data_IF_036794718646
#
_entry.id   IF_036794718646
#
_cell.length_a   1.000
_cell.length_b   1.000
_cell.length_c   1.000
_cell.angle_alpha   90.00
_cell.angle_beta   90.00
_cell.angle_gamma   90.00
#
_symmetry.space_group_name_H-M   'P 1'
#
loop_
_entity.id
_entity.type
_entity.pdbx_description
1 polymer ?
#
# COMPACT_ATOMS: atom_id res chain seq x y z
N UNK A 1 3.78 -18.18 3.57
CA UNK A 1 3.86 -18.30 1.84
C UNK A 1 3.70 -17.15 1.78
N UNK A 2 4.43 -16.03 1.40
CA UNK A 2 4.26 -14.81 0.42
C UNK A 2 3.65 -14.62 -0.28
N UNK A 3 2.21 -14.32 -0.36
CA UNK A 3 0.88 -13.48 -1.07
C UNK A 3 2.02 -13.13 -2.50
N UNK A 4 2.36 -13.85 -3.32
CA UNK A 4 2.89 -13.39 -4.58
C UNK A 4 1.81 -13.05 -5.09
N UNK A 5 1.29 -11.56 -4.85
CA UNK A 5 0.33 -10.97 -6.14
C UNK A 5 0.82 -11.08 -7.29
N UNK A 6 0.42 -11.35 -8.58
CA UNK A 6 0.95 -11.28 -9.71
C UNK A 6 -0.34 -10.27 -10.16
N UNK A 7 -0.75 -9.23 -9.49
CA UNK A 7 -1.21 -7.76 -9.65
C UNK A 7 -0.66 -7.02 -11.28
N UNK A 8 -1.02 -7.74 -12.40
CA UNK A 8 -0.58 -6.90 -13.27
C UNK A 8 -1.58 -5.89 -13.29
N UNK A 9 -1.47 -4.63 -13.72
CA UNK A 9 -1.83 -3.39 -14.30
C UNK A 9 -1.65 -2.13 -12.99
N UNK A 10 -0.53 -2.72 -12.47
CA UNK A 10 -0.20 -1.80 -11.15
C UNK A 10 0.71 -0.19 -11.93
N UNK A 11 1.15 -0.71 -13.15
CA UNK A 11 2.09 0.61 -13.89
C UNK A 11 0.68 1.78 -14.44
N UNK A 12 -0.23 0.47 -15.24
CA UNK A 12 -1.56 1.25 -15.81
C UNK A 12 -2.06 2.22 -14.75
N UNK A 13 -2.57 1.62 -13.55
CA UNK A 13 -3.34 2.52 -12.65
C UNK A 13 -2.63 3.64 -12.19
N UNK A 14 -1.04 3.50 -11.72
CA UNK A 14 -0.26 4.75 -11.53
C UNK A 14 -0.72 5.77 -12.56
N UNK A 15 -0.21 5.50 -14.10
CA UNK A 15 -0.43 6.28 -15.33
C UNK A 15 -1.61 6.78 -15.60
N UNK A 16 -2.03 5.92 -15.01
CA UNK A 16 -3.66 7.37 -14.44
C UNK A 16 -4.28 7.89 -13.96
N UNK A 17 -3.33 7.71 -12.68
CA UNK A 17 -3.78 8.50 -11.66
C UNK A 17 -2.96 9.55 -11.81
N UNK A 18 -1.83 9.71 -11.99
CA UNK A 18 -1.01 11.00 -12.65
C UNK A 18 -1.01 11.60 -13.41
N UNK A 19 -1.82 10.85 -14.62
CA UNK A 19 -2.45 11.64 -16.00
C UNK A 19 -1.31 11.40 -17.10
N UNK A 20 -0.26 10.32 -16.89
CA UNK A 20 1.29 10.35 -17.59
C UNK A 20 1.39 8.79 -17.69
N UNK A 21 1.46 8.80 -18.76
CA UNK A 21 1.51 7.16 -19.13
C UNK A 21 2.93 6.94 -20.00
N UNK A 22 3.83 8.09 -20.44
CA UNK A 22 4.84 7.71 -20.93
C UNK A 22 5.92 7.93 -19.54
N UNK A 23 6.57 6.80 -19.18
CA UNK A 23 8.05 7.21 -18.34
C UNK A 23 9.04 7.05 -18.21
N UNK A 24 9.61 6.47 -19.88
CA UNK A 24 10.53 6.35 -20.64
C UNK A 24 11.60 8.13 -19.64
N UNK A 25 12.61 7.34 -19.51
CA UNK A 25 13.68 8.10 -19.65
C UNK A 25 13.42 8.86 -17.63
N UNK A 26 12.58 8.42 -16.80
CA UNK A 26 12.24 9.08 -15.69
C UNK A 26 12.90 7.95 -14.43
N UNK A 27 13.23 8.43 -13.63
CA UNK A 27 13.53 7.60 -12.65
C UNK A 27 12.32 7.45 -11.64
N UNK A 28 12.44 6.12 -11.25
CA UNK A 28 10.91 5.87 -10.72
C UNK A 28 11.36 4.95 -9.31
N UNK A 29 11.12 4.96 -8.33
CA UNK A 29 11.30 4.43 -7.32
C UNK A 29 9.64 3.77 -6.67
N UNK A 30 9.47 2.44 -6.46
CA UNK A 30 8.88 1.49 -6.35
C UNK A 30 9.22 1.13 -4.79
N UNK A 31 8.16 1.54 -3.91
CA UNK A 31 8.50 1.53 -2.07
C UNK A 31 7.47 0.78 -1.57
N UNK A 32 8.20 -0.44 -1.23
CA UNK A 32 7.25 -1.79 -1.55
C UNK A 32 6.94 -2.18 -2.49
N UNK A 33 6.97 -2.88 -3.59
CA UNK A 33 7.25 -2.98 -5.10
C UNK A 33 7.70 -4.71 -5.27
N UNK A 34 8.06 -5.09 -4.32
CA UNK A 34 8.05 -6.83 -3.67
C UNK A 34 8.79 -7.13 -5.00
N UNK A 35 8.01 -8.15 -6.05
CA UNK A 35 9.12 -8.69 -7.06
C UNK A 35 9.08 -7.81 -8.29
N UNK A 36 8.89 -6.40 -8.12
CA UNK A 36 8.79 -5.57 -9.41
C UNK A 36 7.12 -5.81 -9.89
N UNK A 37 6.17 -5.71 -9.24
CA UNK A 37 4.99 -5.51 -10.03
C UNK A 37 4.86 -4.95 -11.02
N UNK A 38 5.25 -3.35 -10.71
CA UNK A 38 4.94 -2.65 -11.78
C UNK A 38 5.39 -2.63 -12.90
N UNK A 39 6.86 -3.43 -13.09
CA UNK A 39 7.28 -3.65 -14.34
C UNK A 39 6.84 -5.11 -15.16
N UNK A 40 6.12 -5.44 -14.59
CA UNK A 40 5.17 -7.14 -14.82
C UNK A 40 3.86 -5.98 -15.59
N UNK A 41 3.62 -5.16 -15.42
CA UNK A 41 2.49 -4.46 -16.47
C UNK A 41 2.87 -4.46 -18.04
N UNK A 42 2.20 -5.09 -18.88
CA UNK A 42 2.48 -4.92 -20.39
C UNK A 42 2.34 -3.83 -20.90
N UNK A 43 2.04 -2.58 -19.93
CA UNK A 43 1.42 -1.04 -20.73
C UNK A 43 2.85 -0.33 -20.10
N UNK A 44 3.73 -1.41 -19.41
CA UNK A 44 5.03 -0.24 -18.40
C UNK A 44 5.97 0.30 -19.56
N UNK A 45 6.21 0.65 -18.97
CA UNK A 45 7.46 2.25 -20.01
C UNK A 45 8.62 2.76 -19.07
N UNK A 46 8.58 2.18 -17.95
CA UNK A 46 9.80 2.00 -16.80
C UNK A 46 10.81 1.44 -17.56
N UNK A 47 11.76 2.66 -17.74
CA UNK A 47 13.62 1.65 -17.96
C UNK A 47 14.22 0.81 -17.01
N UNK A 48 14.13 -0.53 -16.98
CA UNK A 48 14.82 -1.07 -15.97
C UNK A 48 15.72 -0.27 -15.18
N UNK A 49 16.58 -0.01 -15.99
CA UNK A 49 18.12 0.45 -15.62
C UNK A 49 17.70 2.25 -15.02
N UNK A 50 16.54 2.93 -14.57
CA UNK A 50 15.80 3.75 -14.24
C UNK A 50 14.51 3.62 -12.87
N UNK A 51 14.41 2.04 -12.49
CA UNK A 51 13.82 1.89 -11.42
C UNK A 51 14.51 1.23 -10.60
N UNK A 52 14.06 1.82 -9.03
CA UNK A 52 14.57 1.74 -8.10
C UNK A 52 13.42 0.72 -6.91
N UNK A 53 13.53 -0.44 -6.48
CA UNK A 53 12.55 -1.28 -5.51
C UNK A 53 13.19 -0.93 -4.26
N UNK A 54 12.54 -0.68 -3.38
CA UNK A 54 13.10 -0.88 -1.68
C UNK A 54 11.94 -1.75 -1.37
N UNK A 55 11.84 -2.52 -0.47
CA UNK A 55 10.97 -4.07 0.24
C UNK A 55 11.59 -4.46 1.64
N UNK A 56 10.89 -4.87 2.03
CA UNK A 56 11.17 -5.14 3.46
C UNK A 56 11.26 -6.75 3.71
N UNK A 57 10.60 -7.53 2.68
CA UNK A 57 10.97 -8.78 2.15
C UNK A 57 12.08 -9.09 0.93
N UNK A 58 13.37 -9.73 1.51
CA UNK A 58 14.30 -10.00 1.12
C UNK A 58 14.36 -11.46 0.33
N UNK A 59 13.34 -12.43 0.33
CA UNK A 59 13.18 -13.03 -0.80
C UNK A 59 12.16 -12.42 -2.04
N UNK A 60 11.82 -11.53 -2.04
CA UNK A 60 11.20 -10.61 -2.79
C UNK A 60 11.78 -9.64 -3.76
N UNK A 61 13.28 -9.31 -2.94
CA UNK A 61 14.58 -8.23 -3.41
C UNK A 61 15.35 -9.18 -4.20
N UNK A 62 15.70 -10.61 -3.78
CA UNK A 62 16.53 -11.44 -4.62
C UNK A 62 16.03 -11.88 -6.02
N UNK A 63 14.55 -12.35 -5.73
CA UNK A 63 13.64 -12.89 -6.79
C UNK A 63 13.78 -11.59 -8.06
N UNK A 64 13.62 -10.40 -7.41
CA UNK A 64 13.21 -9.31 -8.71
C UNK A 64 14.45 -8.89 -9.30
N UNK A 65 15.75 -9.14 -8.15
CA UNK A 65 16.62 -8.75 -9.13
C UNK A 65 17.42 -10.38 -10.20
N UNK A 66 16.94 -11.42 -9.76
CA UNK A 66 16.79 -12.70 -11.34
C UNK A 66 15.95 -12.27 -11.62
N UNK A 67 14.97 -11.39 -11.77
CA UNK A 67 14.29 -11.36 -13.16
C UNK A 67 14.16 -9.81 -13.80
N UNK A 68 14.93 -9.05 -13.00
CA UNK A 68 15.19 -7.56 -13.84
C UNK A 68 16.44 -7.31 -13.44
N UNK A 69 17.38 -7.82 -14.09
CA UNK A 69 18.62 -7.66 -13.26
C UNK A 69 19.61 -6.53 -13.76
N UNK A 70 18.60 -5.32 -14.57
CA UNK A 70 18.94 -4.30 -14.42
C UNK A 70 18.79 -3.08 -14.18
N UNK A 71 17.54 -3.65 -12.93
CA UNK A 71 17.00 -2.76 -12.20
C UNK A 71 17.94 -2.75 -10.34
N UNK A 72 17.55 -1.46 -9.78
CA UNK A 72 18.20 -1.18 -8.42
C UNK A 72 17.35 -2.00 -7.33
N UNK A 73 17.88 -2.70 -6.81
CA UNK A 73 17.05 -3.45 -5.45
C UNK A 73 17.59 -3.45 -4.35
N UNK A 74 17.14 -2.81 -3.49
CA UNK A 74 17.32 -2.11 -1.84
C UNK A 74 16.49 -3.13 -0.89
N UNK A 75 17.05 -4.39 -0.16
CA UNK A 75 16.12 -4.65 0.96
C UNK A 75 16.61 -3.50 1.98
N UNK A 76 15.45 -3.50 2.61
CA UNK A 76 15.00 -2.11 3.58
C UNK A 76 14.23 -2.63 5.08
N UNK A 77 15.25 -3.41 5.98
CA UNK A 77 15.43 -3.97 7.35
C UNK A 77 14.27 -3.59 8.25
N UNK A 78 13.58 -2.71 7.75
CA UNK A 78 12.49 -1.88 8.51
C UNK A 78 11.43 -2.53 9.00
N UNK A 79 11.13 -2.48 10.09
CA UNK A 79 9.91 -3.71 11.14
C UNK A 79 8.60 -2.81 10.01
N UNK A 80 7.88 -4.29 9.58
CA UNK A 80 6.55 -4.05 9.16
C UNK A 80 5.88 -5.34 9.43
N UNK A 81 4.50 -5.09 10.50
CA UNK A 81 3.70 -6.33 11.14
C UNK A 81 3.66 -7.43 10.92
N UNK A 82 3.46 -7.30 9.06
CA UNK A 82 3.05 -8.72 8.66
C UNK A 82 4.35 -8.93 7.86
N UNK A 83 4.99 -8.20 7.08
CA UNK A 83 5.89 -8.77 6.18
C UNK A 83 7.66 -8.77 6.52
N UNK A 84 8.00 -8.08 7.53
CA UNK A 84 9.06 -8.01 8.82
C UNK A 84 8.84 -7.56 9.80
N UNK A 85 8.52 -8.68 10.85
CA UNK A 85 7.79 -8.99 12.33
C UNK A 85 9.52 -8.46 12.77
N UNK A 86 10.12 -8.86 12.52
CA UNK A 86 11.72 -8.99 12.90
C UNK A 86 12.62 -7.85 12.58
N UNK A 87 12.24 -6.76 11.78
CA UNK A 87 13.09 -5.93 11.16
C UNK A 87 12.87 -4.72 12.29
N UNK A 88 13.69 -3.56 11.96
CA UNK A 88 13.88 -2.40 12.74
C UNK A 88 13.14 -1.56 12.68
N UNK A 89 12.47 -1.36 13.93
CA UNK A 89 11.69 0.00 14.22
C UNK A 89 12.40 1.21 14.25
N UNK A 90 11.10 2.40 13.44
CA UNK A 90 11.93 3.87 12.90
C UNK A 90 13.05 3.87 12.24
N UNK A 91 13.25 2.52 11.49
CA UNK A 91 14.48 2.74 10.27
C UNK A 91 14.46 3.84 9.58
N UNK A 92 15.16 4.55 8.90
CA UNK A 92 15.12 5.35 8.18
C UNK A 92 15.41 4.64 6.82
N UNK A 93 14.67 5.67 5.81
CA UNK A 93 14.59 5.23 4.40
C UNK A 93 15.88 5.34 3.85
N UNK A 94 16.72 4.12 3.47
CA UNK A 94 18.06 4.23 2.91
C UNK A 94 18.68 5.54 2.21
N UNK A 95 20.12 6.03 2.07
CA UNK A 95 20.15 6.78 1.35
C UNK A 95 20.58 6.19 0.17
N UNK A 96 19.56 6.59 -0.92
CA UNK A 96 19.30 6.98 -2.37
C UNK A 96 20.03 8.10 -2.77
N UNK A 97 21.15 8.07 -3.78
CA UNK A 97 22.10 8.63 -4.41
C UNK A 97 21.60 9.44 -6.04
N UNK A 98 20.47 10.06 -5.79
CA UNK A 98 19.48 10.79 -6.78
C UNK A 98 17.90 10.99 -6.40
N UNK A 99 17.53 12.01 -6.71
CA UNK A 99 15.92 12.55 -7.10
C UNK A 99 15.44 11.79 -7.89
N UNK A 100 13.84 11.18 -7.49
CA UNK A 100 12.51 10.41 -8.56
C UNK A 100 12.15 11.77 -9.05
N UNK A 101 11.61 11.38 -10.29
CA UNK A 101 10.68 11.51 -11.07
C UNK A 101 9.09 11.17 -10.73
N UNK A 102 9.21 10.06 -10.78
CA UNK A 102 8.10 9.78 -9.83
C UNK A 102 8.45 8.06 -8.63
N UNK A 103 8.20 8.31 -7.16
CA UNK A 103 7.58 7.17 -6.72
C UNK A 103 6.21 7.21 -6.10
N UNK A 104 6.22 5.58 -6.27
CA UNK A 104 5.32 4.85 -6.21
C UNK A 104 5.09 4.21 -5.01
N UNK A 105 3.62 3.83 -4.36
CA UNK A 105 3.89 2.99 -3.35
C UNK A 105 2.24 2.29 -3.24
N UNK A 106 2.32 1.00 -3.71
CA UNK A 106 0.70 0.39 -3.91
C UNK A 106 0.37 -0.39 -2.29
N UNK A 107 -0.30 -0.66 -2.01
CA UNK A 107 -0.78 -1.53 -0.77
C UNK A 107 0.03 -1.17 0.16
N UNK A 108 0.88 -0.11 0.34
CA UNK A 108 2.07 -0.44 1.31
C UNK A 108 1.24 0.28 2.88
N UNK A 109 0.34 1.05 2.69
CA UNK A 109 0.04 1.89 3.63
C UNK A 109 -0.91 1.33 4.11
N UNK A 110 -1.76 0.60 3.60
CA UNK A 110 -3.11 -0.22 4.22
C UNK A 110 -2.51 -0.98 5.01
N UNK A 111 -1.03 -1.69 5.51
CA UNK A 111 -0.69 -2.73 6.17
C UNK A 111 0.48 -1.80 7.11
N UNK A 112 0.74 -0.59 7.06
CA UNK A 112 1.42 0.51 7.80
C UNK A 112 0.89 1.20 9.28
N UNK A 113 1.21 1.18 10.40
CA UNK A 113 0.62 2.07 11.31
C UNK A 113 0.70 3.64 10.83
N UNK A 114 -0.33 4.53 11.07
CA UNK A 114 -0.57 5.67 11.09
C UNK A 114 1.17 6.70 11.18
N UNK A 115 1.27 6.86 12.33
CA UNK A 115 2.85 7.13 12.91
C UNK A 115 3.92 6.90 11.82
N UNK A 116 4.14 5.61 10.87
CA UNK A 116 4.73 5.70 10.28
C UNK A 116 4.77 5.55 8.83
N UNK A 117 3.59 5.52 8.69
CA UNK A 117 3.04 6.11 7.18
C UNK A 117 3.48 7.69 7.37
N UNK A 118 3.50 8.52 8.62
CA UNK A 118 3.84 10.12 8.16
C UNK A 118 5.02 10.32 8.02
N UNK A 119 5.87 9.55 8.66
CA UNK A 119 7.35 9.48 8.97
C UNK A 119 7.59 9.14 7.64
N UNK A 120 7.65 7.98 6.67
CA UNK A 120 7.75 7.17 5.29
C UNK A 120 7.56 8.52 4.40
N UNK A 121 6.02 8.63 4.37
CA UNK A 121 5.58 10.15 3.38
C UNK A 121 6.41 11.29 3.61
N UNK A 122 6.88 11.55 4.76
CA UNK A 122 8.22 12.54 4.65
C UNK A 122 9.76 12.60 4.11
N UNK A 123 9.95 11.41 4.72
CA UNK A 123 11.19 10.32 3.97
C UNK A 123 10.89 10.24 2.39
N UNK A 124 10.45 9.78 1.69
CA UNK A 124 9.66 9.90 0.53
C UNK A 124 9.65 11.37 -0.49
N UNK A 125 9.02 12.23 -0.12
CA UNK A 125 8.88 13.49 -0.43
C UNK A 125 10.46 14.04 -0.69
N UNK A 126 11.35 14.06 0.06
CA UNK A 126 12.37 14.68 0.38
C UNK A 126 12.92 14.27 -1.10
N UNK A 127 12.88 12.91 -1.29
CA UNK A 127 13.65 11.82 -2.31
C UNK A 127 12.72 11.94 -3.89
N UNK A 128 11.44 13.63 -4.04
CA UNK A 128 11.31 13.76 -5.13
C UNK A 128 12.64 14.51 -6.34
N UNK A 129 12.61 14.67 -6.87
CA UNK A 129 12.87 15.54 -8.04
C UNK A 129 12.28 16.63 -7.78
N UNK A 130 12.41 17.77 -8.42
CA UNK A 130 11.93 18.88 -9.06
C UNK A 130 10.38 18.75 -10.34
N UNK A 131 9.69 19.12 -9.75
CA UNK A 131 8.37 18.38 -10.01
C UNK A 131 7.80 16.77 -10.18
N UNK A 132 8.84 16.54 -9.76
CA UNK A 132 8.28 14.88 -9.08
C UNK A 132 7.01 14.99 -8.49
N UNK A 133 6.55 13.11 -8.04
CA UNK A 133 5.13 13.19 -7.55
C UNK A 133 5.52 11.84 -6.75
N UNK A 134 4.91 11.89 -5.82
CA UNK A 134 4.95 10.58 -4.41
C UNK A 134 3.60 10.49 -5.17
N UNK A 135 3.27 8.89 -5.88
CA UNK A 135 1.49 8.28 -5.53
C UNK A 135 1.53 6.99 -4.34
N UNK A 136 0.95 7.12 -3.74
CA UNK A 136 0.42 6.01 -2.74
C UNK A 136 -1.06 5.84 -2.35
N UNK A 137 -1.08 4.27 -2.31
CA UNK A 137 -2.53 4.04 -2.39
C UNK A 137 -3.06 3.71 -0.98
N UNK A 138 -4.14 4.11 -0.60
CA UNK A 138 -5.02 3.83 0.63
C UNK A 138 -6.39 2.98 0.31
N UNK A 139 -7.25 2.43 1.61
CA UNK A 139 -8.52 1.74 1.64
C UNK A 139 -9.68 2.96 2.35
N UNK A 140 -10.05 3.46 1.57
CA UNK A 140 -11.78 4.12 2.41
C UNK A 140 -12.47 2.92 2.71
N UNK A 141 -12.23 2.91 4.19
CA UNK A 141 -13.71 2.00 4.34
C UNK A 141 -14.90 1.86 3.83
N UNK A 142 -15.61 3.14 3.96
CA UNK A 142 -16.60 3.80 3.28
C UNK A 142 -17.13 3.42 1.88
N UNK A 143 -15.90 3.62 1.10
CA UNK A 143 -16.42 3.58 -0.61
C UNK A 143 -17.12 2.37 -0.74
N UNK A 144 -17.49 2.70 -1.96
CA UNK A 144 -18.02 1.53 -2.97
C UNK A 144 -17.54 1.06 -3.51
N UNK A 145 -16.46 0.42 -3.45
CA UNK A 145 -15.72 -0.09 -5.41
C UNK A 145 -16.81 -0.46 -6.20
N UNK A 146 -17.29 -1.25 -6.33
CA UNK A 146 -17.93 -2.01 -7.02
C UNK A 146 -19.53 -2.21 -6.36
N UNK A 147 -20.17 -0.98 -6.26
CA UNK A 147 -21.57 -1.01 -6.63
C UNK A 147 -23.08 -1.80 -6.94
N UNK A 148 -22.34 -2.08 -8.98
CA UNK A 148 -22.87 -2.78 -9.53
C UNK A 148 -22.68 -4.46 -9.32
N UNK A 149 -21.46 -4.99 -8.57
CA UNK A 149 -21.34 -6.36 -8.23
C UNK A 149 -21.55 -6.63 -6.58
N UNK A 150 -21.45 -5.79 -5.84
CA UNK A 150 -21.54 -5.96 -4.09
C UNK A 150 -22.19 -4.93 -3.48
N UNK A 151 -23.72 -5.32 -2.85
CA UNK A 151 -23.68 -4.32 -2.29
C UNK A 151 -23.08 -3.80 -1.02
N UNK A 152 -22.17 -3.43 -0.68
CA UNK A 152 -21.21 -3.41 0.40
C UNK A 152 -19.66 -2.60 -0.31
N UNK A 153 -19.95 -1.69 1.52
CA UNK A 153 -18.53 -0.70 1.04
C UNK A 153 -17.07 -1.73 1.31
N UNK A 154 -15.95 -0.96 1.22
CA UNK A 154 -14.68 -1.90 1.05
C UNK A 154 -14.66 -2.63 2.72
N UNK A 155 -14.92 -1.44 4.04
CA UNK A 155 -14.79 -2.83 5.07
C UNK A 155 -15.65 -3.89 4.76
N UNK A 156 -16.64 -3.95 4.63
CA UNK A 156 -17.57 -5.25 4.87
C UNK A 156 -17.05 -6.15 3.66
N UNK A 157 -16.91 -5.46 2.53
CA UNK A 157 -16.31 -6.92 1.36
C UNK A 157 -14.70 -7.18 1.82
N UNK A 158 -14.24 -6.25 2.50
CA UNK A 158 -12.76 -6.70 2.91
C UNK A 158 -13.13 -8.03 4.27
N UNK A 159 -13.71 -7.42 4.97
CA UNK A 159 -14.11 -8.73 6.12
C UNK A 159 -14.56 -9.97 5.50
N UNK A 160 -15.60 -9.70 4.27
CA UNK A 160 -16.54 -10.66 3.64
C UNK A 160 -15.61 -12.11 2.91
N UNK A 161 -14.49 -11.35 2.55
CA UNK A 161 -13.78 -11.89 1.49
C UNK A 161 -12.66 -12.69 2.66
N UNK A 162 -12.12 -12.11 3.33
CA UNK A 162 -11.44 -12.79 4.90
C UNK A 162 -12.16 -13.97 5.32
N UNK A 163 -13.51 -14.16 5.23
CA UNK A 163 -14.31 -15.62 6.01
C UNK A 163 -14.27 -16.15 4.72
N UNK A 164 -14.62 -15.76 3.93
CA UNK A 164 -14.33 -16.79 2.56
C UNK A 164 -13.38 -17.47 2.13
N UNK A 165 -12.09 -16.39 2.36
CA UNK A 165 -10.72 -17.10 2.01
C UNK A 165 -9.98 -18.10 3.69
N UNK A 166 -10.48 -17.54 4.32
CA UNK A 166 -10.91 -18.83 5.51
C UNK A 166 -11.24 -20.30 5.20
N UNK A 167 -12.49 -20.38 5.16
CA UNK A 167 -13.24 -21.09 4.75
C UNK A 167 -12.69 -22.18 3.81
N UNK A 168 -12.09 -21.47 2.64
CA UNK A 168 -11.43 -22.58 1.55
C UNK A 168 -9.94 -23.06 1.96
N UNK A 169 -9.79 -22.23 3.50
CA UNK A 169 -8.49 -23.14 4.11
C UNK A 169 -8.91 -24.41 4.67
N UNK A 170 -10.62 -24.68 5.05
CA UNK A 170 -10.93 -25.59 5.90
C UNK A 170 -11.08 -24.42 7.40
N UNK A 171 -10.79 -23.37 7.64
CA UNK A 171 -10.86 -22.36 8.39
C UNK A 171 -12.63 -22.55 9.09
N UNK A 172 -12.88 -21.45 10.28
CA UNK A 172 -13.91 -21.10 10.28
C UNK A 172 -13.97 -19.76 11.08
N UNK A 173 -14.08 -18.69 10.53
CA UNK A 173 -14.09 -17.03 10.89
C UNK A 173 -15.23 -16.85 11.51
N UNK A 174 -15.38 -16.70 12.75
CA UNK A 174 -16.95 -16.04 13.02
C UNK A 174 -16.60 -14.67 13.49
N UNK A 175 -16.52 -13.68 12.29
CA UNK A 175 -16.75 -12.11 12.17
C UNK A 175 -18.03 -11.82 12.32
N UNK A 176 -17.84 -10.81 13.55
CA UNK A 176 -19.51 -9.66 13.52
C UNK A 176 -19.77 -8.54 12.31
N UNK A 177 -19.55 -8.83 10.65
CA UNK A 177 -19.32 -7.91 10.22
C UNK A 177 -20.01 -6.92 10.20
N UNK A 178 -21.46 -7.32 10.70
CA UNK A 178 -22.15 -5.77 10.88
C UNK A 178 -21.98 -5.12 12.05
N UNK A 179 -21.50 -5.79 13.50
CA UNK A 179 -21.41 -5.12 14.38
C UNK A 179 -19.85 -4.30 14.42
N UNK A 180 -19.04 -5.23 14.02
CA UNK A 180 -17.33 -3.96 13.06
C UNK A 180 -17.66 -3.29 12.18
N UNK A 181 -18.75 -3.01 11.43
CA UNK A 181 -19.01 -1.84 10.52
C UNK A 181 -19.82 -0.70 11.04
N UNK A 182 -20.51 -1.04 12.05
CA UNK A 182 -21.30 -0.20 12.71
C UNK A 182 -20.64 0.85 13.84
N UNK A 183 -19.39 -0.54 14.22
CA UNK A 183 -18.19 0.56 15.45
C UNK A 183 -17.62 1.43 14.76
N UNK A 184 -17.01 1.30 13.27
CA UNK A 184 -15.93 1.72 12.42
C UNK A 184 -16.67 2.94 11.20
N UNK A 185 -18.04 2.88 11.66
CA UNK A 185 -19.00 3.74 10.68
C UNK A 185 -18.66 5.61 10.71
N UNK A 186 -18.11 6.06 11.92
CA UNK A 186 -17.75 7.21 12.12
C UNK A 186 -16.62 7.63 12.50
N UNK A 187 -15.28 6.84 11.89
CA UNK A 187 -14.18 6.91 12.83
C UNK A 187 -13.38 7.15 11.40
N UNK A 188 -12.35 8.49 11.16
CA UNK A 188 -11.62 8.79 10.40
C UNK A 188 -10.52 7.73 10.48
N UNK A 189 -9.89 7.13 10.89
CA UNK A 189 -9.02 5.97 10.41
C UNK A 189 -9.34 5.13 11.76
N UNK A 190 -8.83 3.59 11.15
CA UNK A 190 -8.85 2.62 12.27
C UNK A 190 -7.97 1.51 11.38
N UNK A 191 -7.74 0.59 12.51
CA UNK A 191 -6.92 -0.41 12.19
C UNK A 191 -7.36 -1.83 12.59
N UNK A 192 -7.79 -2.49 11.62
CA UNK A 192 -8.43 -4.00 11.89
C UNK A 192 -7.44 -5.13 11.83
N UNK A 193 -7.25 -5.65 13.20
CA UNK A 193 -6.03 -7.16 13.10
C UNK A 193 -6.80 -8.53 13.42
N UNK A 194 -6.63 -9.23 12.55
CA UNK A 194 -6.79 -10.57 12.16
C UNK A 194 -8.49 -10.76 11.56
N UNK A 195 -9.19 -10.00 11.16
CA UNK A 195 -10.47 -9.38 10.79
C UNK A 195 -11.59 -9.44 11.68
N UNK A 196 -11.04 -9.28 12.77
CA UNK A 196 -11.96 -9.24 14.18
C UNK A 196 -11.85 -7.96 15.14
N UNK A 197 -10.78 -7.72 15.27
CA UNK A 197 -10.19 -6.95 16.40
C UNK A 197 -9.99 -5.85 15.66
N UNK A 198 -10.62 -4.31 16.70
CA UNK A 198 -11.00 -3.35 15.43
C UNK A 198 -10.52 -2.41 16.57
N UNK A 199 -9.24 -1.44 16.10
CA UNK A 199 -8.55 -0.46 17.26
C UNK A 199 -9.17 0.72 16.24
N UNK A 200 -9.74 1.53 16.77
CA UNK A 200 -10.58 3.41 16.58
C UNK A 200 -9.62 4.33 16.82
N UNK A 201 -8.80 4.76 15.95
CA UNK A 201 -7.83 5.90 16.62
C UNK A 201 -6.67 5.82 17.07
N UNK A 202 -6.71 4.87 17.04
CA UNK A 202 -5.06 4.03 17.88
C UNK A 202 -4.32 3.28 17.56
N UNK A 203 -2.89 3.73 17.94
CA UNK A 203 -2.28 2.87 17.20
C UNK A 203 -1.20 1.88 18.42
N UNK A 204 -2.25 1.98 19.40
CA UNK A 204 -1.94 0.91 20.53
C UNK A 204 -2.49 -0.38 20.03
N UNK A 205 -1.56 -1.20 19.18
CA UNK A 205 -2.02 -2.64 18.77
C UNK A 205 -1.13 -3.98 19.47
N UNK A 206 -1.56 -4.96 19.71
CA UNK A 206 -0.62 -5.66 20.54
C UNK A 206 0.21 -6.19 19.52
N UNK A 207 1.27 -6.34 20.03
CA UNK A 207 2.40 -6.87 18.97
C UNK A 207 2.21 -7.95 18.66
N UNK A 208 2.98 -7.98 17.26
CA UNK A 208 3.40 -9.18 16.86
C UNK A 208 3.65 -10.61 17.48
N UNK A 209 2.20 -11.50 17.47
CA UNK A 209 1.88 -12.69 17.77
C UNK A 209 1.89 -13.72 16.72
N UNK A 210 3.10 -14.34 16.38
CA UNK A 210 3.56 -15.73 15.07
C UNK A 210 2.25 -16.56 14.96
N UNK A 211 1.52 -17.05 15.66
CA UNK A 211 0.50 -18.17 16.51
C UNK A 211 -0.76 -17.35 16.20
N UNK A 212 -1.05 -16.16 16.20
CA UNK A 212 -2.45 -15.37 16.01
C UNK A 212 -2.74 -14.54 14.78
N UNK A 213 -1.52 -13.87 14.40
CA UNK A 213 -1.83 -12.31 13.85
C UNK A 213 -2.14 -13.14 11.71
N UNK A 214 -3.17 -12.81 11.44
CA UNK A 214 -3.03 -13.15 9.90
C UNK A 214 -2.88 -11.94 9.37
N UNK A 215 -3.66 -10.70 9.65
CA UNK A 215 -3.89 -9.68 8.89
C UNK A 215 -3.72 -8.32 9.88
N UNK A 216 -3.01 -7.03 9.33
CA UNK A 216 -3.16 -6.08 9.80
C UNK A 216 -3.81 -5.01 8.70
N UNK A 217 -4.78 -4.34 8.73
CA UNK A 217 -4.96 -3.79 8.24
C UNK A 217 -5.25 -2.03 8.48
N UNK A 218 -4.53 -0.93 8.13
CA UNK A 218 -5.17 0.50 7.95
C UNK A 218 -6.00 0.90 7.09
N UNK A 219 -7.14 1.43 7.60
CA UNK A 219 -8.03 2.28 6.69
C UNK A 219 -8.33 3.65 6.97
N UNK A 220 -8.07 4.67 6.33
CA UNK A 220 -8.41 5.82 6.17
C UNK A 220 -9.60 6.45 5.53
N UNK A 221 -10.47 7.43 6.16
CA UNK A 221 -11.67 7.59 4.81
C UNK A 221 -10.73 9.12 3.87
N UNK A 222 -11.45 8.79 2.89
CA UNK A 222 -10.67 10.41 2.12
C UNK A 222 -10.65 11.24 2.86
N UNK A 223 -11.50 11.59 3.51
CA UNK A 223 -11.43 12.99 4.15
C UNK A 223 -10.76 13.70 5.28
N UNK A 224 -10.46 12.41 5.48
CA UNK A 224 -9.21 12.30 6.49
C UNK A 224 -7.38 12.55 5.97
N UNK A 225 -7.61 11.70 4.83
CA UNK A 225 -6.69 11.97 3.87
C UNK A 225 -6.56 12.97 3.49
N UNK A 226 -7.45 14.12 3.41
CA UNK A 226 -7.53 15.37 2.81
C UNK A 226 -6.80 16.09 3.53
N UNK A 227 -7.83 16.05 4.65
CA UNK A 227 -7.03 16.93 5.95
C UNK A 227 -5.53 16.24 6.54
N UNK A 228 -4.89 15.53 6.44
CA UNK A 228 -3.80 15.58 6.77
C UNK A 228 -2.84 15.60 5.81
N UNK A 229 -3.30 15.63 4.29
CA UNK A 229 -2.30 16.34 3.34
C UNK A 229 -3.18 17.09 2.17
N UNK A 230 -3.00 17.89 3.19
CA UNK A 230 -4.51 19.21 2.41
C UNK A 230 -3.67 19.90 0.69
N UNK A 231 -2.17 19.66 0.30
CA UNK A 231 -2.09 20.32 -1.04
C UNK A 231 -1.97 18.41 -1.50
N UNK A 232 -2.35 17.58 -1.41
CA UNK A 232 -2.45 16.98 -2.00
C UNK A 232 -4.08 16.29 -2.96
N UNK A 233 -3.93 15.70 -4.34
CA UNK A 233 -4.89 14.71 -4.86
C UNK A 233 -5.35 13.63 -4.49
N UNK A 234 -6.71 13.69 -4.00
CA UNK A 234 -7.36 12.63 -3.38
C UNK A 234 -7.86 11.94 -4.41
N UNK A 235 -7.79 10.78 -5.24
CA UNK A 235 -8.61 10.14 -6.03
C UNK A 235 -8.81 9.16 -5.92
N UNK A 236 -10.40 8.93 -6.30
CA UNK A 236 -10.73 7.70 -6.26
C UNK A 236 -10.03 6.22 -6.84
N UNK A 237 -10.46 4.81 -6.66
CA UNK A 237 -10.22 4.14 -7.40
C UNK A 237 -10.02 3.83 -8.78
N UNK A 238 -9.19 3.56 -9.59
CA UNK A 238 -9.32 3.34 -10.99
C UNK A 238 -9.33 1.82 -11.20
N UNK A 239 -9.81 1.11 -12.16
CA UNK A 239 -9.88 0.02 -12.93
C UNK A 239 -9.79 -0.59 -12.58
N UNK A 240 -11.50 -0.76 -11.62
CA UNK A 240 -11.80 -1.85 -10.98
C UNK A 240 -11.00 -2.23 -9.21
N UNK A 241 -10.35 -1.66 -8.84
CA UNK A 241 -9.82 -1.77 -7.71
C UNK A 241 -10.24 -0.89 -6.85
N UNK A 242 -9.80 -1.76 -5.53
CA UNK A 242 -10.68 -0.59 -4.22
C UNK A 242 -9.96 0.50 -3.52
N UNK A 243 -8.24 0.60 -3.71
CA UNK A 243 -7.42 1.75 -2.96
C UNK A 243 -7.29 2.92 -3.86
N UNK A 244 -8.08 4.11 -3.25
CA UNK A 244 -7.61 5.60 -3.34
C UNK A 244 -6.43 5.73 -3.99
N UNK A 245 -5.89 6.50 -4.40
CA UNK A 245 -4.55 7.49 -4.66
C UNK A 245 -4.94 8.71 -4.01
N UNK A 246 -3.31 8.46 -3.61
CA UNK A 246 -3.19 9.84 -2.35
C UNK A 246 -1.44 10.44 -3.41
N UNK A 247 -1.82 11.40 -3.82
CA UNK A 247 -1.15 11.80 -5.20
C UNK A 247 -0.01 13.75 -4.61
N UNK A 248 1.24 13.39 -4.13
CA UNK A 248 1.44 14.33 -3.70
C UNK A 248 2.72 15.22 -4.76
N UNK A 249 2.72 16.49 -4.89
CA UNK A 249 3.54 16.76 -6.07
C UNK A 249 4.77 17.74 -5.70
N UNK A 250 5.97 17.81 -5.85
CA UNK A 250 6.88 18.40 -5.31
C UNK A 250 6.29 20.08 -5.81
N UNK A 251 6.49 21.45 -4.95
CA UNK A 251 6.00 22.59 -5.78
C UNK A 251 4.91 22.96 -6.39
N UNK A 252 3.82 21.64 -5.40
CA UNK A 252 2.34 22.16 -5.60
C UNK A 252 2.00 23.22 -4.09
#
# INVERSE_FOLDING_TARGET
>A
MAFLSTKTGQFTYFAQQLGESNWHGKNVLDFGGNVGNILRDPECTIDQARYWCVDVVPESIERGKAEFPEAHWIFYDRYCFFFNPHGVRGLLLPELDRAFDYIVAYSVFTNTPRSDMFQLVDQLKDRLADNGALAFTFIDPHYHSWPDRFDANNLVWRLEREIFLEKEKGNTLNIDVPGLAERAKDSEWFVLVNGEDLYLETEDVPAYEPARQRTYHTFYTADYMRSLFPHAQILPPANDEMQHCCVIRKNS
#
